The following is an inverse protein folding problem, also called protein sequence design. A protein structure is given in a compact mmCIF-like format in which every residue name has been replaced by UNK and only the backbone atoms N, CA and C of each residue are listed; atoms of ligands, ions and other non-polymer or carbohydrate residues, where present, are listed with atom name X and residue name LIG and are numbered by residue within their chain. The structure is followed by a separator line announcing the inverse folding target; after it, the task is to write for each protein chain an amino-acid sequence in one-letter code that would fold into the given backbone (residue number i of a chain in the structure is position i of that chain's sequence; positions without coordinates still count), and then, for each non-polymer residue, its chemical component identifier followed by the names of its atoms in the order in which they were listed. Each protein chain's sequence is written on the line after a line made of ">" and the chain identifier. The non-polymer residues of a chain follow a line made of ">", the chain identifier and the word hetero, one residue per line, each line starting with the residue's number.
data_IF_101154051342
#
_entry.id   IF_101154051342
#
_cell.length_a   1.000
_cell.length_b   1.000
_cell.length_c   1.000
_cell.angle_alpha   90.00
_cell.angle_beta   90.00
_cell.angle_gamma   90.00
#
_symmetry.space_group_name_H-M   'P 1'
#
loop_
_entity.id
_entity.type
_entity.pdbx_description
1 polymer ?
#
# COMPACT_ATOMS: atom_id res chain seq x y z
N UNK A 1 -7.65 -9.55 9.95
CA UNK A 1 -7.69 -10.18 8.65
C UNK A 1 -8.29 -11.72 8.78
N UNK A 2 -7.81 -12.62 10.18
CA UNK A 2 -8.42 -13.89 9.95
C UNK A 2 -9.69 -13.70 10.55
N UNK A 3 -9.79 -13.10 11.36
CA UNK A 3 -11.37 -12.66 11.70
C UNK A 3 -12.39 -12.37 10.54
N UNK A 4 -11.70 -11.48 9.28
CA UNK A 4 -12.42 -11.19 8.70
C UNK A 4 -13.27 -12.31 7.79
N UNK A 5 -11.47 -13.03 7.12
CA UNK A 5 -12.05 -14.36 6.50
C UNK A 5 -13.24 -15.24 7.43
N UNK A 6 -13.10 -15.67 8.64
CA UNK A 6 -13.84 -16.41 9.14
C UNK A 6 -15.50 -15.49 9.02
N UNK A 7 -15.60 -14.87 9.50
CA UNK A 7 -16.82 -13.97 8.93
C UNK A 7 -17.48 -14.16 7.55
N UNK A 8 -16.70 -13.89 6.73
CA UNK A 8 -17.26 -14.42 5.24
C UNK A 8 -17.20 -15.97 4.59
N UNK A 9 -16.77 -16.73 6.07
CA UNK A 9 -17.35 -18.03 5.51
C UNK A 9 -15.88 -18.75 5.33
N UNK A 10 -14.64 -18.15 4.63
CA UNK A 10 -13.70 -18.27 3.75
C UNK A 10 -12.58 -19.64 5.13
N UNK A 11 -11.88 -20.50 4.52
CA UNK A 11 -11.10 -21.26 5.03
C UNK A 11 -9.80 -20.73 5.63
N UNK A 12 -9.80 -20.03 5.42
CA UNK A 12 -8.39 -19.40 5.94
C UNK A 12 -7.04 -19.88 5.20
N UNK A 13 -5.88 -19.18 5.28
CA UNK A 13 -4.43 -19.74 5.35
C UNK A 13 -3.97 -21.52 5.92
N UNK A 14 -3.12 -21.92 5.04
CA UNK A 14 -2.79 -23.24 5.94
C UNK A 14 -1.76 -22.82 6.76
N UNK A 15 -0.69 -21.96 6.49
CA UNK A 15 0.22 -21.60 7.30
C UNK A 15 0.34 -19.87 7.04
N UNK A 16 0.89 -19.42 7.94
CA UNK A 16 1.29 -18.05 8.18
C UNK A 16 2.46 -18.12 8.36
N UNK A 17 3.81 -17.40 7.25
CA UNK A 17 4.93 -17.44 7.25
C UNK A 17 5.25 -15.93 7.29
N UNK A 18 6.45 -15.63 8.55
CA UNK A 18 6.39 -14.22 8.48
C UNK A 18 8.01 -13.56 8.55
N UNK A 19 8.29 -13.27 7.84
CA UNK A 19 9.57 -12.54 7.44
C UNK A 19 10.20 -11.03 7.91
N UNK A 20 11.28 -11.28 8.34
CA UNK A 20 11.67 -9.57 8.93
C UNK A 20 11.78 -8.92 7.98
N UNK A 21 12.08 -8.73 6.23
CA UNK A 21 12.36 -8.24 5.46
C UNK A 21 11.51 -8.29 3.65
N UNK A 22 10.65 -7.62 3.13
CA UNK A 22 9.71 -7.47 2.26
C UNK A 22 10.83 -8.67 1.11
N UNK A 23 12.02 -8.42 0.98
CA UNK A 23 12.89 -9.02 -0.40
C UNK A 23 12.44 -10.40 0.22
N UNK A 24 12.70 -11.04 1.43
CA UNK A 24 12.61 -12.30 1.54
C UNK A 24 11.21 -12.77 1.41
N UNK A 25 10.15 -12.29 1.77
CA UNK A 25 8.87 -13.16 1.38
C UNK A 25 8.95 -13.43 0.38
N UNK A 26 9.26 -12.06 -0.64
CA UNK A 26 8.59 -11.59 -2.22
C UNK A 26 10.08 -13.02 -3.04
N UNK A 27 10.97 -13.06 -2.33
CA UNK A 27 11.97 -15.15 -3.15
C UNK A 27 11.25 -15.95 -2.41
N UNK A 28 10.91 -15.71 -1.51
CA UNK A 28 9.80 -17.11 -1.21
C UNK A 28 8.49 -17.49 -2.01
N UNK A 29 7.66 -16.22 -2.21
CA UNK A 29 6.93 -16.56 -3.48
C UNK A 29 7.21 -16.53 -4.60
N UNK A 30 8.72 -16.51 -4.95
CA UNK A 30 8.95 -16.63 -6.11
C UNK A 30 9.69 -17.85 -6.72
N UNK A 31 10.20 -18.70 -5.29
CA UNK A 31 10.74 -19.92 -5.26
C UNK A 31 9.31 -21.10 -4.71
N UNK A 32 8.05 -20.83 -5.14
CA UNK A 32 7.08 -21.32 -4.56
C UNK A 32 7.25 -21.71 -2.82
N UNK A 33 8.10 -21.21 -1.73
CA UNK A 33 7.87 -21.90 -0.34
C UNK A 33 6.40 -20.40 -0.25
N UNK A 34 5.75 -19.74 -0.72
CA UNK A 34 4.59 -19.49 0.03
C UNK A 34 3.64 -19.40 -1.50
N UNK A 35 2.62 -19.58 -1.42
CA UNK A 35 1.72 -19.45 -2.46
C UNK A 35 0.85 -18.18 -2.52
N UNK A 36 1.14 -17.29 -1.86
CA UNK A 36 0.57 -15.40 -2.29
C UNK A 36 2.05 -14.73 -0.91
N UNK A 37 2.17 -13.61 -1.03
CA UNK A 37 2.72 -12.60 -0.44
C UNK A 37 1.00 -11.39 0.19
N UNK A 38 1.19 -10.97 1.33
CA UNK A 38 0.99 -9.91 1.73
C UNK A 38 1.60 -8.72 1.49
N UNK A 39 1.32 -7.67 0.85
CA UNK A 39 1.95 -6.13 1.62
C UNK A 39 1.24 -4.96 1.04
N UNK A 40 1.41 -3.95 0.92
CA UNK A 40 0.76 -2.62 0.64
C UNK A 40 0.93 -2.45 -0.84
N UNK A 41 -0.39 -1.82 -1.42
CA UNK A 41 -0.57 -2.16 -3.10
C UNK A 41 0.95 -1.43 -3.88
N UNK A 42 1.19 -0.44 -3.75
CA UNK A 42 2.20 0.35 -4.04
C UNK A 42 4.01 -0.16 -4.34
N UNK A 43 3.68 -0.94 -2.91
CA UNK A 43 5.03 -1.98 -3.11
C UNK A 43 4.85 -3.25 -4.04
N UNK A 44 3.99 -3.36 -3.77
CA UNK A 44 3.62 -4.75 -4.75
C UNK A 44 3.58 -4.51 -6.06
N UNK A 45 3.15 -3.32 -6.60
CA UNK A 45 2.80 -3.07 -8.09
C UNK A 45 3.98 -2.62 -8.78
N UNK A 46 5.24 -2.30 -7.70
CA UNK A 46 6.43 -1.89 -8.23
C UNK A 46 7.55 -3.41 -8.44
N UNK A 47 7.26 -4.52 -7.92
CA UNK A 47 7.46 -5.98 -7.38
C UNK A 47 7.19 -6.08 -9.29
N UNK A 48 5.96 -6.29 -9.12
CA UNK A 48 5.18 -7.16 -10.37
C UNK A 48 5.57 -6.39 -11.36
N UNK A 49 5.52 -4.83 -11.54
CA UNK A 49 6.21 -4.21 -12.97
C UNK A 49 7.69 -4.27 -12.76
N UNK A 50 8.72 -4.79 -12.18
CA UNK A 50 9.90 -5.25 -12.15
C UNK A 50 10.05 -6.57 -12.70
N UNK A 51 9.11 -7.62 -12.41
CA UNK A 51 9.12 -8.61 -12.24
C UNK A 51 8.12 -9.59 -13.21
N UNK A 52 7.61 -8.63 -14.44
CA UNK A 52 6.93 -9.11 -15.52
C UNK A 52 6.47 -10.70 -15.58
N UNK A 53 5.60 -11.21 -15.33
CA UNK A 53 4.92 -12.52 -15.72
C UNK A 53 5.04 -13.60 -14.47
N UNK A 54 5.94 -12.80 -13.32
CA UNK A 54 6.51 -13.73 -12.61
C UNK A 54 5.75 -13.75 -11.12
N UNK A 55 4.91 -12.21 -11.20
CA UNK A 55 3.99 -12.31 -10.26
C UNK A 55 2.83 -11.11 -10.81
N UNK A 56 1.48 -11.60 -10.20
CA UNK A 56 -0.14 -11.14 -10.34
C UNK A 56 -0.53 -10.67 -9.17
N UNK A 57 -0.70 -9.40 -9.46
CA UNK A 57 -1.71 -8.62 -8.00
C UNK A 57 -2.94 -9.07 -7.81
N UNK A 58 -3.69 -9.71 -7.32
CA UNK A 58 -4.96 -10.58 -6.93
C UNK A 58 -6.08 -9.42 -6.57
N UNK A 59 -5.40 -8.37 -5.70
CA UNK A 59 -6.64 -7.68 -4.86
C UNK A 59 -6.37 -7.03 -3.55
N UNK A 60 -6.84 -6.21 -2.92
CA UNK A 60 -7.46 -6.06 -1.60
C UNK A 60 -7.14 -6.89 -0.74
N UNK A 61 -7.12 -7.33 0.39
CA UNK A 61 -7.44 -8.14 1.72
C UNK A 61 -7.95 -7.36 2.78
N UNK A 62 -7.86 -6.12 2.80
CA UNK A 62 -8.42 -5.48 3.71
C UNK A 62 -8.77 -4.09 3.51
N UNK A 63 -10.02 -3.37 3.88
CA UNK A 63 -10.58 -1.90 3.33
C UNK A 63 -9.02 -1.23 3.33
N UNK A 64 -9.80 0.53 2.98
CA UNK A 64 -8.79 0.98 2.66
C UNK A 64 -7.32 1.43 3.68
N UNK A 65 -6.78 1.39 3.55
CA UNK A 65 -5.51 1.57 4.12
C UNK A 65 -4.63 3.24 3.86
N UNK A 66 -4.37 4.27 5.01
CA UNK A 66 -3.54 5.61 4.26
C UNK A 66 -2.49 5.35 4.29
N UNK A 67 -1.68 5.86 3.48
CA UNK A 67 -0.18 5.88 3.64
C UNK A 67 -0.21 7.79 4.27
N UNK A 68 0.67 7.58 5.20
CA UNK A 68 1.00 9.68 5.21
C UNK A 68 2.53 9.43 5.55
N UNK A 69 2.84 10.86 5.59
CA UNK A 69 4.07 11.56 6.26
C UNK A 69 3.96 11.62 7.74
N UNK A 70 5.14 11.31 8.74
CA UNK A 70 5.26 11.77 10.04
C UNK A 70 6.03 13.34 10.41
N UNK A 71 5.72 13.93 11.10
CA UNK A 71 6.61 14.75 11.44
C UNK A 71 6.26 15.19 12.89
N UNK A 72 7.38 15.50 13.80
CA UNK A 72 7.39 15.67 15.40
C UNK A 72 5.52 16.22 16.05
N UNK A 73 5.36 16.15 16.48
CA UNK A 73 4.10 16.81 17.20
C UNK A 73 4.42 18.53 17.61
N UNK A 74 5.43 18.94 17.71
CA UNK A 74 5.83 20.47 17.95
C UNK A 74 5.79 21.21 16.33
N UNK A 75 6.04 20.42 14.95
CA UNK A 75 6.95 20.85 14.00
C UNK A 75 5.31 21.16 12.92
N UNK A 76 4.18 21.59 13.61
CA UNK A 76 2.95 21.76 12.91
C UNK A 76 3.00 22.46 11.51
N UNK A 77 4.25 23.65 11.81
CA UNK A 77 4.03 24.38 10.49
C UNK A 77 4.62 24.01 9.29
N UNK A 78 5.63 22.54 9.48
CA UNK A 78 6.11 22.20 8.85
C UNK A 78 5.42 20.85 8.38
N UNK A 79 4.16 20.43 8.97
CA UNK A 79 3.12 19.29 8.73
C UNK A 79 2.24 20.01 8.00
N UNK A 80 1.75 21.65 8.18
CA UNK A 80 0.72 22.05 6.98
C UNK A 80 1.16 22.23 6.03
N UNK A 81 2.69 22.58 5.53
CA UNK A 81 3.33 23.06 4.61
C UNK A 81 3.38 21.88 3.77
N UNK A 82 3.84 20.82 4.32
CA UNK A 82 3.60 19.21 3.55
C UNK A 82 2.58 19.11 3.25
N UNK A 83 1.49 19.26 3.91
CA UNK A 83 -0.04 18.91 3.24
C UNK A 83 -0.52 19.80 2.23
N UNK A 84 -0.54 20.82 2.67
CA UNK A 84 -0.54 22.04 1.63
C UNK A 84 0.51 21.80 0.02
N UNK A 85 1.33 21.39 0.23
CA UNK A 85 1.94 21.11 -1.16
C UNK A 85 1.55 19.22 -2.02
N UNK A 86 0.97 19.10 -1.25
CA UNK A 86 0.78 17.12 -1.66
C UNK A 86 -0.85 17.76 -2.14
N UNK A 87 -1.60 18.41 -1.56
CA UNK A 87 -2.69 19.28 -2.24
C UNK A 87 -2.48 20.04 -3.50
N UNK A 88 -1.61 21.01 -3.78
CA UNK A 88 -1.23 21.12 -4.54
C UNK A 88 -0.87 20.33 -6.23
N UNK A 89 0.11 19.77 -5.33
CA UNK A 89 0.64 18.59 -6.37
C UNK A 89 -0.57 17.42 -6.73
N UNK A 90 -1.47 17.36 -5.82
CA UNK A 90 -2.80 16.83 -6.58
C UNK A 90 -3.49 17.57 -7.18
N UNK A 91 -4.14 18.81 -7.45
CA UNK A 91 -4.83 19.56 -8.20
C UNK A 91 -3.58 20.10 -9.51
N UNK A 92 -2.96 19.89 -9.72
CA UNK A 92 -1.47 20.10 -10.79
C UNK A 92 -1.40 18.77 -11.95
N UNK A 93 -2.41 17.51 -10.83
CA UNK A 93 -2.38 16.08 -11.30
C UNK A 93 -0.52 15.51 -11.05
N UNK A 94 0.05 16.13 -10.74
CA UNK A 94 1.69 15.61 -10.35
C UNK A 94 1.79 14.23 -9.71
N UNK A 95 0.63 14.00 -8.85
CA UNK A 95 0.49 12.64 -7.94
C UNK A 95 0.20 11.58 -8.94
N UNK A 96 -0.72 11.54 -9.95
CA UNK A 96 -1.46 11.15 -10.61
C UNK A 96 -0.09 10.60 -11.74
N UNK A 97 0.42 11.24 -12.47
CA UNK A 97 1.86 11.27 -13.10
C UNK A 97 2.80 10.17 -12.44
N UNK A 98 3.37 10.83 -11.32
CA UNK A 98 4.16 9.35 -10.34
C UNK A 98 3.27 8.25 -10.18
N UNK A 99 2.24 8.30 -10.13
CA UNK A 99 1.33 7.23 -10.09
C UNK A 99 1.41 5.96 -11.02
N UNK A 100 1.44 6.84 -12.14
CA UNK A 100 0.80 6.18 -13.40
C UNK A 100 2.71 5.42 -14.08
N UNK A 101 3.78 6.73 -13.72
CA UNK A 101 4.85 6.23 -13.84
C UNK A 101 5.56 4.95 -12.96
N UNK A 102 5.55 4.80 -11.88
CA UNK A 102 5.89 4.31 -10.98
C UNK A 102 5.38 2.57 -10.82
N UNK A 103 3.51 3.03 -10.79
CA UNK A 103 2.96 2.03 -10.32
C UNK A 103 1.75 1.50 -11.67
N UNK A 104 1.83 2.37 -12.69
CA UNK A 104 0.95 1.69 -13.79
C UNK A 104 -0.53 1.87 -13.31
N UNK A 105 -1.06 2.58 -12.82
CA UNK A 105 -2.48 2.41 -11.96
C UNK A 105 -2.56 3.57 -11.27
N UNK A 106 -3.53 4.46 -11.03
CA UNK A 106 -3.73 5.38 -9.86
C UNK A 106 -4.53 4.89 -8.90
N UNK A 107 -4.53 5.34 -7.53
CA UNK A 107 -4.81 5.42 -6.23
C UNK A 107 -5.71 6.70 -6.02
N UNK A 108 -6.62 6.19 -5.36
CA UNK A 108 -7.80 7.66 -4.87
C UNK A 108 -6.57 8.72 -3.60
N UNK A 109 -6.28 9.77 -3.91
CA UNK A 109 -5.75 10.68 -3.15
C UNK A 109 -6.59 11.13 -2.42
N UNK A 110 -6.47 11.50 -0.94
CA UNK A 110 -7.72 12.22 0.25
C UNK A 110 -7.55 13.89 -0.58
N UNK A 111 -9.03 13.97 -0.29
CA UNK A 111 -9.88 15.38 -0.21
C UNK A 111 -9.09 16.44 0.14
N UNK A 112 -8.20 15.88 1.55
CA UNK A 112 -7.82 17.17 2.73
C UNK A 112 -6.17 16.61 2.84
N UNK A 113 -5.22 17.57 3.71
CA UNK A 113 -3.97 17.32 4.07
C UNK A 113 -3.45 16.72 4.76
N UNK A 114 -5.01 15.75 5.74
CA UNK A 114 -4.97 15.25 7.19
C UNK A 114 -5.82 13.89 7.08
N UNK A 115 -4.85 12.65 7.85
CA UNK A 115 -5.78 11.47 7.90
C UNK A 115 -7.40 11.74 7.95
N UNK A 116 -7.99 11.05 7.24
CA UNK A 116 -9.54 11.25 7.67
C UNK A 116 -10.21 11.21 9.27
N UNK A 117 -11.12 11.12 9.61
CA UNK A 117 -11.65 11.41 11.19
C UNK A 117 -11.84 9.43 10.95
N UNK A 118 -11.29 8.50 11.99
CA UNK A 118 -11.77 7.24 12.12
C UNK A 118 -10.33 6.45 11.32
N UNK A 119 -9.17 7.31 10.80
CA UNK A 119 -7.97 6.46 9.93
C UNK A 119 -6.99 6.01 10.99
N UNK A 120 -7.25 5.89 12.21
CA UNK A 120 -6.56 5.19 13.01
C UNK A 120 -7.16 3.91 13.97
#
# INVERSE_FOLDING_TARGET
>A
WEADMKSRGLKGYKELKLFTAHPEATLALANGTCDAQTQTVPNLAVVAKKQEGVFELVGPITDKTYMAWVTRPEDTDLRDYISSKILEMRDKGLIDKIQDKWFGFRMPIPSDGHLPEGAL
#
